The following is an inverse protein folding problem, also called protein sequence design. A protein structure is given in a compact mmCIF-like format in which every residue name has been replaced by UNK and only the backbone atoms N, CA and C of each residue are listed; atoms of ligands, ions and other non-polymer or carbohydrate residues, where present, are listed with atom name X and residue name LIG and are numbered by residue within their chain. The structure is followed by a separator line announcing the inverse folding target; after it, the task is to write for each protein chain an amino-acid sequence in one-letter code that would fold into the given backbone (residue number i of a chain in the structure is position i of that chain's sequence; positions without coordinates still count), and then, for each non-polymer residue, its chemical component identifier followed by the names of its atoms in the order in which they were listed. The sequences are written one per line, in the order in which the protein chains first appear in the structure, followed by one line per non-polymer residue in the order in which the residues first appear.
data_IF_821785968323
#
_entry.id   IF_821785968323
#
_cell.length_a   1.000
_cell.length_b   1.000
_cell.length_c   1.000
_cell.angle_alpha   90.00
_cell.angle_beta   90.00
_cell.angle_gamma   90.00
#
_symmetry.space_group_name_H-M   'P 1'
#
loop_
_entity.id
_entity.type
_entity.pdbx_description
1 polymer ?
#
# COMPACT_ATOMS: atom_id res chain seq x y z
N UNK A 1 12.50 4.15 -5.82
CA UNK A 1 11.20 3.35 -4.90
C UNK A 1 11.76 4.07 -3.22
N UNK A 2 10.59 4.09 -2.87
CA UNK A 2 10.27 5.17 -1.15
C UNK A 2 10.34 3.98 -0.27
N UNK A 3 11.06 3.85 0.59
CA UNK A 3 10.53 2.79 1.93
C UNK A 3 10.26 3.72 3.10
N UNK A 4 9.81 3.37 3.98
CA UNK A 4 9.03 4.50 5.48
C UNK A 4 9.47 3.37 6.40
N UNK A 5 10.68 3.55 7.68
CA UNK A 5 10.82 2.86 8.59
C UNK A 5 10.40 3.73 9.57
N UNK A 6 9.81 3.14 10.97
CA UNK A 6 9.25 3.05 12.17
C UNK A 6 10.63 2.17 13.08
N UNK A 7 11.97 3.16 13.47
CA UNK A 7 12.99 2.25 13.95
C UNK A 7 12.91 1.40 15.27
N UNK A 8 13.41 0.42 15.33
CA UNK A 8 13.20 -0.19 16.79
C UNK A 8 14.34 -1.36 16.69
N UNK A 9 14.45 -2.04 18.02
CA UNK A 9 15.69 -2.98 17.76
C UNK A 9 15.18 -4.25 17.08
N UNK A 10 14.25 -4.45 16.86
CA UNK A 10 13.87 -6.00 16.09
C UNK A 10 13.59 -5.86 14.82
N UNK A 11 13.67 -4.45 14.28
CA UNK A 11 13.79 -4.62 12.55
C UNK A 11 15.17 -3.66 12.65
N UNK A 12 16.48 -3.81 13.43
CA UNK A 12 17.75 -3.33 13.20
C UNK A 12 17.76 -4.31 11.57
N UNK A 13 18.06 -5.47 11.15
CA UNK A 13 18.65 -5.76 10.46
C UNK A 13 17.66 -5.39 8.83
N UNK A 14 16.57 -5.29 8.73
CA UNK A 14 15.73 -4.27 7.40
C UNK A 14 16.17 -3.00 7.82
N UNK A 15 16.40 -2.60 9.22
CA UNK A 15 16.48 -1.02 8.75
C UNK A 15 18.03 -0.50 8.29
N UNK A 16 19.18 -1.44 8.75
CA UNK A 16 20.52 -1.46 8.34
C UNK A 16 20.32 -1.54 6.56
N UNK A 17 19.80 -2.48 6.00
CA UNK A 17 19.73 -3.08 4.61
C UNK A 17 19.18 -1.96 3.98
N UNK A 18 18.30 -1.58 4.88
CA UNK A 18 17.87 -0.44 3.82
C UNK A 18 18.15 1.21 3.67
N UNK A 19 19.02 1.19 5.26
CA UNK A 19 19.97 1.94 4.82
C UNK A 19 20.98 2.18 4.20
N UNK A 20 21.58 0.94 3.80
CA UNK A 20 22.66 0.47 3.26
C UNK A 20 22.60 0.99 1.05
N UNK A 21 21.09 0.51 0.82
CA UNK A 21 20.65 1.02 -0.16
C UNK A 21 20.30 2.21 -0.14
N UNK A 22 19.55 3.10 0.47
CA UNK A 22 19.68 4.39 0.32
C UNK A 22 20.72 5.05 0.01
N UNK A 23 21.96 4.78 0.66
CA UNK A 23 23.42 5.33 1.09
C UNK A 23 24.20 5.16 -0.81
N UNK A 24 23.62 3.73 -1.05
CA UNK A 24 23.56 3.30 -2.23
C UNK A 24 22.99 4.07 -3.81
N UNK A 25 21.74 5.03 -3.48
CA UNK A 25 21.26 5.79 -4.23
C UNK A 25 20.27 4.85 -5.00
N UNK A 26 19.75 3.49 -4.17
CA UNK A 26 18.72 2.47 -4.68
C UNK A 26 17.40 3.14 -4.31
N UNK A 27 17.25 3.37 -2.89
CA UNK A 27 15.90 3.83 -2.71
C UNK A 27 15.93 5.44 -1.93
N UNK A 28 14.72 5.68 -2.12
CA UNK A 28 14.54 6.75 -1.04
C UNK A 28 14.26 6.60 0.38
N UNK A 29 14.76 6.65 1.37
CA UNK A 29 14.89 6.10 2.60
C UNK A 29 13.94 7.15 3.84
N UNK A 30 12.82 6.75 4.21
CA UNK A 30 12.30 8.01 4.92
C UNK A 30 11.98 7.26 6.51
N UNK A 31 12.50 8.27 7.61
CA UNK A 31 12.25 7.51 9.23
C UNK A 31 11.11 8.40 9.92
N UNK A 32 10.27 7.53 10.07
CA UNK A 32 9.74 8.48 11.18
C UNK A 32 9.09 7.37 11.97
N UNK A 33 9.25 8.66 13.41
CA UNK A 33 9.28 7.55 14.81
C UNK A 33 8.08 7.04 15.38
N UNK A 34 6.85 8.09 14.55
CA UNK A 34 5.64 7.06 15.08
C UNK A 34 5.01 6.36 14.40
N UNK A 35 4.57 4.82 14.24
CA UNK A 35 4.33 4.24 13.33
C UNK A 35 2.89 4.65 12.51
N UNK A 36 2.02 5.26 13.51
CA UNK A 36 0.46 5.61 12.83
C UNK A 36 1.17 6.81 11.00
N UNK A 37 1.74 7.49 12.08
CA UNK A 37 1.75 8.70 10.79
C UNK A 37 2.79 8.11 9.84
N UNK A 38 3.50 7.36 10.18
CA UNK A 38 4.54 6.42 9.08
C UNK A 38 3.70 5.51 8.22
N UNK A 39 2.85 5.17 8.45
CA UNK A 39 1.74 4.41 7.72
C UNK A 39 1.31 5.23 6.64
N UNK A 40 0.56 6.25 6.90
CA UNK A 40 -0.32 6.76 6.56
C UNK A 40 0.45 7.88 5.34
N UNK A 41 1.73 8.21 5.87
CA UNK A 41 2.68 9.07 5.07
C UNK A 41 3.21 7.58 4.12
N UNK A 42 3.61 7.04 4.32
CA UNK A 42 3.89 5.54 3.23
C UNK A 42 2.23 5.51 2.17
N UNK A 43 1.28 5.25 2.78
CA UNK A 43 -0.22 5.33 1.81
C UNK A 43 0.06 6.48 0.94
N UNK A 44 -0.17 7.28 1.32
CA UNK A 44 -0.07 9.30 0.57
C UNK A 44 1.06 8.81 -0.39
N UNK A 45 2.32 8.50 -0.42
CA UNK A 45 3.57 8.21 -1.43
C UNK A 45 3.00 7.25 -2.06
N UNK A 46 2.17 5.97 -1.83
CA UNK A 46 1.88 4.96 -2.82
C UNK A 46 0.87 5.48 -3.49
N UNK A 47 -0.14 5.82 -3.10
CA UNK A 47 -1.59 6.81 -3.82
C UNK A 47 -1.07 7.87 -4.82
N UNK A 48 -0.08 8.57 -4.74
CA UNK A 48 0.34 9.20 -5.44
C UNK A 48 1.19 9.32 -6.48
N UNK A 49 2.10 8.36 -6.29
CA UNK A 49 2.90 7.06 -7.35
C UNK A 49 2.29 5.71 -7.90
N UNK A 50 1.56 5.58 -7.55
CA UNK A 50 0.88 4.42 -8.29
C UNK A 50 1.73 3.22 -7.89
N UNK A 51 2.92 3.50 -6.79
CA UNK A 51 4.04 2.09 -6.59
C UNK A 51 3.76 1.79 -5.12
N UNK A 52 4.03 0.03 -5.17
CA UNK A 52 4.05 -0.40 -4.24
C UNK A 52 5.18 0.47 -3.02
N UNK A 53 4.95 0.94 -1.68
CA UNK A 53 5.66 1.56 -0.70
C UNK A 53 6.09 0.61 0.38
N UNK A 54 7.33 0.24 0.79
CA UNK A 54 7.32 -0.32 1.67
C UNK A 54 7.18 0.40 3.17
N UNK A 55 6.76 -0.37 4.18
CA UNK A 55 6.37 0.21 5.50
C UNK A 55 7.08 -0.49 6.69
N UNK A 56 8.15 -0.42 7.51
CA UNK A 56 9.05 -1.00 8.35
C UNK A 56 9.28 -0.58 9.76
N UNK A 57 8.38 -1.22 10.79
CA UNK A 57 8.13 -1.47 12.07
C UNK A 57 9.13 -2.67 12.86
N UNK A 58 8.87 -2.41 14.31
CA UNK A 58 9.54 -3.51 15.20
C UNK A 58 8.12 -4.41 15.57
N UNK A 59 8.52 -4.47 16.37
CA UNK A 59 7.98 -5.90 17.11
C UNK A 59 6.32 -5.31 18.41
N UNK A 60 5.78 -6.18 18.58
CA UNK A 60 4.65 -5.52 19.58
C UNK A 60 4.00 -4.34 19.36
N UNK A 61 3.31 -3.15 19.56
CA UNK A 61 1.95 -2.44 19.43
C UNK A 61 2.90 -1.83 18.49
N UNK A 62 3.99 -1.65 17.89
CA UNK A 62 4.44 -0.67 16.73
C UNK A 62 3.55 -1.10 15.28
N UNK A 63 2.86 -2.42 15.52
CA UNK A 63 2.11 -3.47 14.43
C UNK A 63 0.74 -2.90 14.21
N UNK A 64 0.36 -2.76 15.43
CA UNK A 64 -1.08 -2.66 15.82
C UNK A 64 -1.03 -1.55 15.34
N UNK A 65 -0.67 -0.14 15.54
CA UNK A 65 -0.47 1.41 15.14
C UNK A 65 -0.92 1.63 13.51
N UNK A 66 -0.19 -0.10 12.66
CA UNK A 66 -0.26 0.61 11.14
C UNK A 66 -2.06 -0.09 11.01
N UNK A 67 -2.49 -0.43 11.16
CA UNK A 67 -4.03 -1.12 11.33
C UNK A 67 -4.55 0.26 10.56
N UNK A 68 -4.66 1.16 11.25
CA UNK A 68 -5.58 2.19 10.16
C UNK A 68 -4.97 2.39 9.10
N UNK A 69 -3.91 2.86 8.53
CA UNK A 69 -3.55 3.03 7.22
C UNK A 69 -3.96 1.86 6.41
N UNK A 70 -3.54 0.40 7.04
CA UNK A 70 -3.63 -0.83 6.16
C UNK A 70 -5.16 -0.85 5.92
N UNK A 71 -5.97 -1.15 6.81
CA UNK A 71 -7.61 -0.63 6.59
C UNK A 71 -7.69 0.12 5.57
N UNK A 72 -7.38 1.46 5.44
CA UNK A 72 -7.59 2.68 4.61
C UNK A 72 -6.97 1.74 2.57
N UNK A 73 -5.77 1.27 3.08
CA UNK A 73 -5.11 0.95 1.80
C UNK A 73 -5.74 -0.20 1.38
N UNK A 74 -6.49 -0.96 2.19
CA UNK A 74 -7.19 -2.14 1.72
C UNK A 74 -8.15 -1.69 1.01
N UNK A 75 -9.03 -0.78 1.28
CA UNK A 75 -10.16 -0.22 0.59
C UNK A 75 -10.34 0.66 -0.51
N UNK A 76 -8.96 0.96 -0.49
CA UNK A 76 -8.76 2.01 -1.75
C UNK A 76 -7.88 1.27 -2.39
N UNK A 77 -7.85 -0.26 -2.18
CA UNK A 77 -6.46 -1.05 -3.46
C UNK A 77 -5.36 -0.60 -3.43
N UNK A 78 -4.78 0.49 -2.46
CA UNK A 78 -3.47 0.94 -2.87
C UNK A 78 -2.26 -0.15 -2.20
N UNK A 79 -0.83 0.17 -2.93
CA UNK A 79 -0.24 -0.93 -2.69
C UNK A 79 0.70 -0.79 -1.70
N UNK A 80 0.22 -1.64 -0.65
CA UNK A 80 1.37 -1.27 0.69
C UNK A 80 2.16 -3.03 0.70
N UNK A 81 3.87 -2.67 1.35
CA UNK A 81 4.14 -3.73 1.40
C UNK A 81 4.29 -3.71 3.26
N UNK A 82 4.19 -4.23 3.60
CA UNK A 82 3.95 -3.94 5.43
C UNK A 82 5.02 -5.28 5.59
N UNK A 83 6.48 -4.90 6.37
CA UNK A 83 7.03 -5.19 6.73
C UNK A 83 7.11 -5.63 8.09
N UNK A 84 6.71 -6.69 8.97
CA UNK A 84 6.76 -6.10 10.66
C UNK A 84 7.84 -7.08 10.96
N UNK A 85 9.06 -6.89 12.18
CA UNK A 85 9.73 -7.36 12.28
C UNK A 85 9.05 -8.14 13.71
N UNK A 86 9.58 -9.61 13.94
CA UNK A 86 8.94 -10.45 15.19
C UNK A 86 10.02 -10.99 15.65
N UNK A 87 9.96 -11.75 16.56
CA UNK A 87 10.69 -12.87 17.55
C UNK A 87 10.23 -13.90 16.53
N UNK A 88 11.25 -14.96 16.79
CA UNK A 88 11.27 -16.34 16.63
C UNK A 88 10.00 -17.04 16.99
N UNK A 89 9.51 -17.92 16.46
CA UNK A 89 8.25 -18.29 17.06
C UNK A 89 8.45 -19.23 17.83
N UNK A 90 9.35 -19.32 18.59
CA UNK A 90 9.99 -20.10 19.89
C UNK A 90 9.51 -19.57 21.04
N UNK A 91 9.44 -18.12 20.91
CA UNK A 91 9.46 -17.10 21.94
C UNK A 91 7.87 -16.28 21.82
N UNK A 92 7.41 -16.81 21.15
CA UNK A 92 6.03 -16.43 21.11
C UNK A 92 5.43 -17.24 22.43
N UNK A 93 4.51 -16.04 23.17
CA UNK A 93 3.96 -16.98 24.08
C UNK A 93 4.42 -17.30 25.33
N UNK A 94 5.54 -17.03 25.34
CA UNK A 94 6.80 -17.15 26.68
C UNK A 94 7.10 -15.79 27.75
N UNK A 95 5.91 -14.29 27.40
CA UNK A 95 5.87 -13.36 28.46
C UNK A 95 7.54 -12.40 27.80
N UNK A 96 7.80 -12.74 26.45
CA UNK A 96 9.63 -12.05 26.16
C UNK A 96 8.62 -10.81 25.89
N UNK A 97 9.44 -9.43 26.51
CA UNK A 97 9.97 -8.03 26.25
C UNK A 97 9.18 -7.79 24.35
N UNK A 98 8.12 -7.04 24.58
CA UNK A 98 7.42 -6.36 23.11
C UNK A 98 6.95 -7.32 22.46
N UNK A 99 6.54 -8.42 22.71
CA UNK A 99 5.93 -9.49 22.11
C UNK A 99 4.30 -9.56 22.01
N UNK A 100 3.48 -9.45 20.59
CA UNK A 100 2.42 -9.67 20.71
C UNK A 100 2.10 -11.03 20.02
N UNK A 101 0.85 -11.36 19.94
CA UNK A 101 0.60 -12.03 18.59
C UNK A 101 0.17 -11.15 17.07
N UNK A 102 1.42 -11.14 16.49
CA UNK A 102 1.11 -10.09 15.29
C UNK A 102 0.95 -11.18 14.16
N UNK A 103 0.89 -12.47 14.22
CA UNK A 103 0.88 -13.30 12.31
C UNK A 103 -0.61 -12.47 12.71
N UNK A 104 -1.08 -12.48 11.06
CA UNK A 104 -2.51 -12.22 10.39
C UNK A 104 -3.34 -11.18 11.47
N UNK A 105 -2.44 -10.34 12.70
CA UNK A 105 -2.81 -9.08 13.13
C UNK A 105 -4.08 -8.09 12.13
N UNK A 106 -3.59 -7.83 10.64
CA UNK A 106 -4.63 -7.23 9.52
C UNK A 106 -5.82 -7.88 9.25
N UNK A 107 -5.63 -9.47 9.49
CA UNK A 107 -7.38 -10.10 9.16
C UNK A 107 -7.22 -10.27 7.52
N UNK A 108 -8.38 -9.71 7.43
CA UNK A 108 -8.72 -9.86 5.91
C UNK A 108 -8.27 -8.19 5.20
N UNK A 109 -7.71 -7.36 5.88
CA UNK A 109 -7.62 -5.63 5.50
C UNK A 109 -6.56 -6.33 4.15
N UNK A 110 -5.41 -7.13 4.34
CA UNK A 110 -4.70 -7.43 3.78
C UNK A 110 -4.67 -8.69 2.21
N UNK A 111 -4.36 -8.37 1.17
CA UNK A 111 -4.37 -9.70 0.10
C UNK A 111 -3.52 -10.78 0.14
N UNK A 112 -2.81 -10.95 1.33
CA UNK A 112 -1.55 -11.44 1.10
C UNK A 112 -0.79 -11.46 2.37
N UNK A 113 -0.47 -12.57 3.24
CA UNK A 113 0.02 -12.70 4.59
C UNK A 113 0.96 -14.31 4.40
N UNK A 114 2.32 -13.50 4.90
CA UNK A 114 3.52 -14.84 5.40
C UNK A 114 4.23 -14.16 6.95
N UNK A 115 4.08 -15.55 7.08
CA UNK A 115 5.17 -15.53 8.44
C UNK A 115 6.62 -16.19 8.33
N UNK A 116 7.51 -15.26 7.88
CA UNK A 116 8.37 -16.12 7.59
C UNK A 116 9.73 -15.99 8.80
N UNK A 117 10.18 -16.60 8.53
CA UNK A 117 11.07 -16.93 9.61
C UNK A 117 12.70 -17.29 8.72
N UNK A 118 13.82 -17.17 9.59
CA UNK A 118 15.20 -16.35 8.94
C UNK A 118 15.88 -17.76 7.86
N UNK A 119 15.13 -19.00 8.07
CA UNK A 119 15.49 -20.18 7.07
C UNK A 119 15.04 -20.15 5.57
N UNK A 120 13.78 -19.16 5.76
CA UNK A 120 13.11 -19.33 3.93
C UNK A 120 13.88 -18.32 3.22
N UNK A 121 14.64 -18.82 2.09
CA UNK A 121 15.28 -18.24 1.10
C UNK A 121 15.36 -18.71 0.01
N UNK A 122 15.31 -18.46 -1.25
CA UNK A 122 14.80 -17.04 -1.35
C UNK A 122 13.27 -17.20 -1.43
N UNK A 123 12.69 -15.79 -1.10
CA UNK A 123 11.04 -16.12 -0.93
C UNK A 123 10.53 -14.78 -2.28
N UNK A 124 9.83 -15.85 -3.13
CA UNK A 124 8.86 -14.67 -4.02
C UNK A 124 7.93 -13.59 -3.44
N UNK A 125 8.14 -12.54 -3.55
CA UNK A 125 7.22 -11.32 -3.17
C UNK A 125 6.11 -11.32 -3.62
N UNK A 126 4.57 -11.63 -3.03
CA UNK A 126 3.33 -11.55 -4.17
C UNK A 126 3.37 -10.66 -4.97
N UNK A 127 3.92 -10.06 -5.76
CA UNK A 127 3.61 -9.43 -6.51
C UNK A 127 1.99 -8.99 -7.08
N UNK A 128 1.51 -10.22 -7.94
CA UNK A 128 0.22 -10.09 -7.59
C UNK A 128 -0.77 -9.29 -6.56
N UNK A 129 -0.32 -10.09 -5.54
CA UNK A 129 -1.50 -10.01 -4.79
C UNK A 129 -1.18 -8.03 -4.05
N UNK A 130 0.07 -7.59 -4.37
CA UNK A 130 0.16 -6.26 -3.69
C UNK A 130 -0.64 -4.90 -4.69
N UNK A 131 -0.97 -5.94 -6.27
CA UNK A 131 -1.07 -4.72 -7.02
C UNK A 131 -2.76 -4.37 -6.79
N UNK A 132 -3.29 -5.43 -5.80
CA UNK A 132 -4.49 -4.81 -5.29
C UNK A 132 -4.86 -4.74 -4.33
N UNK A 133 -4.42 -4.29 -3.29
CA UNK A 133 -4.01 -3.77 -1.81
C UNK A 133 -2.73 -4.07 -1.03
N UNK A 134 -3.18 -4.00 0.14
CA UNK A 134 -1.57 -4.62 1.30
C UNK A 134 -1.18 -5.57 1.27
N UNK A 135 -0.14 -5.99 1.35
CA UNK A 135 0.50 -7.56 1.73
C UNK A 135 0.87 -7.30 3.01
N UNK A 136 1.46 -8.34 4.07
CA UNK A 136 2.25 -8.49 5.62
C UNK A 136 3.05 -9.55 4.91
N UNK A 137 4.09 -8.94 5.35
CA UNK A 137 5.17 -10.18 6.02
C UNK A 137 5.65 -9.86 7.15
N UNK A 138 5.39 -10.78 7.78
CA UNK A 138 5.80 -10.65 9.28
C UNK A 138 7.08 -11.79 8.69
N UNK A 139 8.35 -10.95 9.44
CA UNK A 139 9.57 -11.19 9.44
C UNK A 139 9.94 -11.61 10.90
N UNK A 140 10.49 -12.73 10.79
CA UNK A 140 11.33 -13.70 12.29
C UNK A 140 12.47 -13.46 12.04
N UNK A 141 13.35 -12.60 13.37
CA UNK A 141 14.75 -12.11 13.53
C UNK A 141 14.92 -13.15 14.77
N UNK A 142 15.84 -13.78 14.79
CA UNK A 142 17.22 -14.24 15.83
C UNK A 142 18.18 -12.89 16.07
N UNK A 143 18.30 -13.27 17.42
CA UNK A 143 19.54 -12.74 17.94
C UNK A 143 21.27 -13.29 17.24
N UNK A 144 21.78 -12.89 16.81
CA UNK A 144 22.44 -11.34 17.08
C UNK A 144 21.48 -10.71 15.73
N UNK A 145 21.22 -9.30 16.40
CA UNK A 145 20.09 -8.64 15.24
C UNK A 145 20.91 -7.32 14.30
N UNK A 146 22.50 -7.38 15.28
CA UNK A 146 23.27 -6.51 14.56
C UNK A 146 24.41 -7.82 13.82
N UNK A 147 24.54 -8.60 12.70
CA UNK A 147 25.48 -8.66 12.43
C UNK A 147 26.46 -8.17 11.84
N UNK A 148 27.82 -8.53 10.38
CA UNK A 148 28.14 -8.00 9.94
C UNK A 148 27.71 -6.40 8.40
N UNK A 149 28.29 -5.45 9.05
CA UNK A 149 27.97 -4.25 8.21
C UNK A 149 28.26 -4.01 6.97
N UNK A 150 29.07 -5.38 6.19
CA UNK A 150 29.14 -5.36 5.33
C UNK A 150 27.74 -5.08 4.15
N UNK A 151 27.71 -4.45 3.14
CA UNK A 151 27.22 -3.91 2.17
C UNK A 151 27.49 -5.36 0.83
N UNK A 152 28.19 -6.05 1.00
CA UNK A 152 28.44 -6.89 -0.11
C UNK A 152 27.10 -7.82 -1.02
N UNK A 153 25.90 -7.87 0.04
CA UNK A 153 24.61 -8.02 -0.75
C UNK A 153 24.02 -7.58 -2.00
N UNK A 154 24.43 -5.98 -1.59
CA UNK A 154 23.86 -5.22 -2.56
C UNK A 154 24.92 -5.46 -3.95
N UNK A 155 25.68 -6.01 -3.93
CA UNK A 155 26.54 -6.26 -5.61
C UNK A 155 25.88 -7.99 -6.12
N UNK A 156 24.80 -8.54 -5.81
CA UNK A 156 24.10 -9.54 -5.88
C UNK A 156 23.13 -9.24 -6.63
N UNK A 157 22.36 -7.71 -6.19
CA UNK A 157 21.53 -7.29 -6.54
C UNK A 157 20.81 -6.94 -8.03
N UNK A 158 20.26 -8.06 -8.82
CA UNK A 158 19.62 -7.29 -10.22
C UNK A 158 18.41 -6.52 -10.00
N UNK A 159 18.62 -5.01 -10.31
CA UNK A 159 17.85 -4.41 -10.35
C UNK A 159 16.62 -4.69 -12.06
N UNK A 160 15.63 -5.02 -12.41
CA UNK A 160 14.88 -5.12 -13.28
C UNK A 160 14.14 -3.64 -13.31
N UNK A 161 13.98 -2.98 -14.86
CA UNK A 161 13.16 -2.04 -14.86
C UNK A 161 11.80 -2.92 -13.88
N UNK A 162 10.85 -1.47 -13.37
CA UNK A 162 9.67 -1.76 -12.17
C UNK A 162 8.92 -2.48 -13.27
N UNK A 163 8.45 -3.54 -13.59
CA UNK A 163 7.38 -4.11 -13.93
C UNK A 163 5.43 -3.22 -14.08
N UNK A 164 5.61 -2.39 -15.42
CA UNK A 164 4.60 -1.69 -15.66
C UNK A 164 3.42 -2.70 -15.47
N UNK A 165 2.50 -2.32 -14.20
CA UNK A 165 1.21 -3.48 -13.96
C UNK A 165 0.52 -2.92 -15.09
N UNK A 166 0.23 -3.74 -16.15
CA UNK A 166 -0.59 -4.21 -17.22
C UNK A 166 -2.17 -3.81 -16.94
N UNK A 167 -3.08 -2.93 -16.35
CA UNK A 167 -4.33 -3.01 -15.62
C UNK A 167 -4.96 -3.02 -17.24
N UNK A 168 -5.37 -4.49 -17.27
CA UNK A 168 -6.25 -4.72 -18.45
C UNK A 168 -7.36 -3.22 -18.70
N UNK A 169 -7.14 -2.98 -19.65
CA UNK A 169 -7.88 -1.84 -19.99
C UNK A 169 -9.48 -2.06 -20.16
N UNK A 170 -10.61 -1.17 -19.39
CA UNK A 170 -11.89 -1.82 -18.85
C UNK A 170 -12.45 -2.10 -20.86
N UNK A 171 -13.10 -3.17 -20.54
CA UNK A 171 -14.27 -3.59 -22.05
C UNK A 171 -14.91 -2.06 -22.12
N UNK A 172 -15.33 -2.39 -23.73
CA UNK A 172 -16.43 -1.50 -24.42
C UNK A 172 -17.09 -1.19 -23.93
N UNK A 173 -17.59 -0.63 -23.73
CA UNK A 173 -19.21 -0.75 -23.18
C UNK A 173 -19.54 0.47 -24.22
N UNK A 174 -20.98 -0.34 -24.47
CA UNK A 174 -21.95 0.20 -25.85
C UNK A 174 -23.03 0.62 -24.99
N UNK A 175 -23.48 2.16 -24.77
CA UNK A 175 -25.09 2.62 -24.37
C UNK A 175 -25.50 2.95 -25.41
N UNK A 176 -26.83 3.25 -25.56
CA UNK A 176 -28.15 3.56 -26.20
C UNK A 176 -28.46 5.06 -25.63
N UNK A 177 -28.50 4.84 -24.53
CA UNK A 177 -28.89 6.32 -23.56
C UNK A 177 -28.19 7.47 -24.74
N UNK A 178 -29.30 8.23 -23.76
CA UNK A 178 -28.88 9.52 -24.19
C UNK A 178 -28.43 10.82 -23.03
N UNK A 179 -29.02 10.16 -21.48
CA UNK A 179 -29.45 10.48 -20.35
C UNK A 179 -28.61 9.43 -19.52
N UNK A 180 -27.70 10.44 -18.47
CA UNK A 180 -27.21 9.38 -18.01
C UNK A 180 -26.19 10.31 -16.17
N UNK A 181 -25.68 9.43 -15.97
CA UNK A 181 -24.41 10.25 -14.80
C UNK A 181 -23.32 9.32 -14.61
N UNK A 182 -21.84 10.10 -15.05
CA UNK A 182 -20.66 9.58 -14.88
C UNK A 182 -20.33 9.82 -13.22
N UNK A 183 -20.55 8.86 -12.87
CA UNK A 183 -19.89 8.29 -11.14
C UNK A 183 -18.39 7.91 -11.19
N UNK A 184 -17.60 8.47 -10.59
CA UNK A 184 -16.00 8.47 -10.37
C UNK A 184 -15.33 8.16 -8.94
N UNK A 185 -15.48 6.65 -8.82
CA UNK A 185 -15.06 6.72 -7.40
C UNK A 185 -13.50 7.16 -7.28
N UNK A 186 -12.75 6.73 -6.58
CA UNK A 186 -11.25 7.70 -5.76
C UNK A 186 -10.56 6.39 -6.63
N UNK A 187 -11.01 5.01 -7.04
CA UNK A 187 -9.78 4.33 -7.88
C UNK A 187 -10.43 4.04 -9.35
N UNK A 188 -10.02 4.95 -9.96
CA UNK A 188 -10.09 5.31 -11.38
C UNK A 188 -10.22 4.17 -12.74
N UNK A 189 -10.05 3.07 -11.87
CA UNK A 189 -9.56 1.45 -12.31
C UNK A 189 -7.66 1.72 -13.52
N UNK A 190 -7.24 2.69 -12.88
CA UNK A 190 -5.56 2.62 -13.76
C UNK A 190 -6.19 3.81 -14.81
N UNK A 191 -7.20 4.35 -15.18
CA UNK A 191 -7.64 5.42 -15.88
C UNK A 191 -6.59 6.73 -15.90
N UNK A 192 -6.20 7.48 -16.99
CA UNK A 192 -5.63 8.66 -16.05
C UNK A 192 -7.05 9.93 -16.19
N UNK A 193 -6.86 10.79 -15.63
CA UNK A 193 -7.42 12.12 -15.34
C UNK A 193 -8.04 12.49 -16.52
N UNK A 194 -7.38 12.94 -17.47
CA UNK A 194 -7.35 13.32 -18.64
C UNK A 194 -8.08 12.57 -19.46
N UNK A 195 -7.82 11.51 -19.43
CA UNK A 195 -8.93 10.18 -20.30
C UNK A 195 -10.10 10.04 -20.01
N UNK A 196 -10.47 10.27 -18.20
CA UNK A 196 -12.05 10.14 -17.71
C UNK A 196 -12.30 11.55 -18.24
N UNK A 197 -11.60 12.69 -18.09
CA UNK A 197 -12.25 13.76 -18.83
C UNK A 197 -12.78 13.84 -20.33
N UNK A 198 -12.01 13.22 -21.05
CA UNK A 198 -12.47 13.23 -22.13
C UNK A 198 -13.50 12.14 -22.80
N UNK A 199 -13.74 11.40 -21.96
CA UNK A 199 -14.71 10.43 -22.13
C UNK A 199 -16.41 11.33 -21.28
N UNK A 200 -16.09 11.98 -20.44
CA UNK A 200 -17.03 12.90 -19.66
C UNK A 200 -17.46 13.77 -20.49
N UNK A 201 -16.64 14.21 -21.41
CA UNK A 201 -16.91 15.66 -22.37
C UNK A 201 -17.59 15.25 -23.62
N UNK A 202 -17.56 13.44 -23.86
CA UNK A 202 -17.64 12.95 -25.28
C UNK A 202 -19.77 12.80 -24.85
N UNK A 203 -19.74 12.49 -23.59
CA UNK A 203 -21.26 11.63 -23.24
C UNK A 203 -21.99 13.27 -23.13
N UNK A 204 -21.32 13.63 -22.63
CA UNK A 204 -22.15 15.39 -22.30
C UNK A 204 -22.97 15.09 -20.52
N UNK A 205 -22.58 13.80 -20.52
CA UNK A 205 -23.59 13.73 -18.86
C UNK A 205 -22.86 14.08 -17.43
N UNK A 206 -23.66 14.84 -16.89
CA UNK A 206 -23.15 15.24 -15.36
C UNK A 206 -22.08 14.30 -14.66
N UNK A 207 -21.38 14.59 -13.89
CA UNK A 207 -19.94 13.89 -13.54
C UNK A 207 -20.33 14.11 -12.00
N UNK A 208 -20.14 12.96 -11.90
CA UNK A 208 -20.31 12.95 -9.53
C UNK A 208 -18.61 12.34 -9.40
N UNK A 209 -18.04 13.03 -8.45
CA UNK A 209 -16.61 12.45 -8.12
C UNK A 209 -16.34 12.47 -6.88
N UNK A 210 -15.60 11.84 -6.20
CA UNK A 210 -14.94 11.79 -5.18
C UNK A 210 -14.17 12.56 -4.88
N UNK A 211 -13.17 13.01 -6.15
CA UNK A 211 -12.00 13.68 -6.41
C UNK A 211 -12.76 14.90 -7.07
N UNK A 212 -13.36 15.62 -6.29
CA UNK A 212 -13.44 16.82 -7.26
C UNK A 212 -12.46 17.65 -7.49
N UNK A 213 -11.34 17.91 -7.24
CA UNK A 213 -9.58 18.77 -7.43
C UNK A 213 -9.41 18.30 -8.40
N UNK A 214 -9.43 16.74 -9.25
CA UNK A 214 -9.16 16.05 -10.75
C UNK A 214 -10.07 16.57 -11.55
N UNK A 215 -11.47 17.02 -11.24
CA UNK A 215 -12.60 17.19 -11.86
C UNK A 215 -13.48 18.62 -11.91
N UNK A 216 -13.25 19.55 -12.26
CA UNK A 216 -12.83 21.04 -11.81
C UNK A 216 -14.75 21.47 -12.04
N UNK A 217 -15.37 20.22 -12.66
CA UNK A 217 -16.81 20.82 -12.84
C UNK A 217 -17.72 19.57 -12.07
N UNK A 218 -17.63 18.68 -11.15
CA UNK A 218 -17.50 17.52 -10.78
C UNK A 218 -18.73 17.96 -9.48
N UNK A 219 -19.59 17.44 -9.31
CA UNK A 219 -20.26 17.15 -7.86
C UNK A 219 -19.77 16.22 -6.78
N UNK A 220 -19.51 16.74 -6.22
CA UNK A 220 -18.57 15.96 -4.61
C UNK A 220 -20.45 14.74 -4.15
N UNK A 221 -20.00 14.07 -3.06
CA UNK A 221 -20.93 13.39 -2.49
C UNK A 221 -21.79 13.11 -3.18
N UNK A 222 -21.73 11.60 -4.16
CA UNK A 222 -22.62 11.25 -4.86
C UNK A 222 -23.78 10.17 -4.12
N UNK A 223 -23.80 9.55 -2.89
CA UNK A 223 -24.57 9.16 -2.56
C UNK A 223 -25.73 9.74 -2.04
N UNK A 224 -25.34 11.09 -1.66
CA UNK A 224 -26.24 12.15 -1.24
C UNK A 224 -27.58 12.47 -2.39
N UNK A 225 -26.34 13.37 -3.76
CA UNK A 225 -27.38 13.44 -4.94
C UNK A 225 -28.44 12.42 -5.28
N UNK A 226 -27.43 10.94 -5.12
CA UNK A 226 -28.41 10.13 -6.10
C UNK A 226 -29.38 9.38 -5.12
N UNK A 227 -29.85 9.78 -3.64
CA UNK A 227 -30.63 9.46 -3.14
C UNK A 227 -31.36 10.63 -2.76
N UNK A 228 -31.27 11.80 -3.69
CA UNK A 228 -32.68 12.60 -3.67
C UNK A 228 -33.40 11.95 -4.93
N UNK A 229 -34.16 12.15 -4.26
CA UNK A 229 -35.71 12.21 -5.49
C UNK A 229 -35.63 13.25 -6.35
N UNK A 230 -35.23 14.28 -5.75
CA UNK A 230 -35.92 15.78 -6.83
C UNK A 230 -34.58 15.68 -7.86
N UNK A 231 -33.35 15.12 -7.25
CA UNK A 231 -32.28 15.10 -8.37
C UNK A 231 -32.20 14.27 -9.27
N UNK A 232 -32.51 12.86 -8.87
CA UNK A 232 -32.88 11.73 -9.93
C UNK A 232 -33.71 12.12 -10.78
N UNK A 233 -35.02 12.85 -10.30
CA UNK A 233 -36.05 12.86 -11.43
C UNK A 233 -35.27 13.83 -12.33
N UNK A 234 -34.29 15.08 -12.34
CA UNK A 234 -33.88 15.68 -12.80
C UNK A 234 -32.44 15.53 -13.45
N UNK A 235 -31.90 14.31 -13.23
CA UNK A 235 -30.76 13.75 -13.91
C UNK A 235 -31.43 12.85 -15.45
#
# INVERSE_FOLDING_TARGET
TDVVISPGSRNAPLSMAFHQASVKGLINLHIRIDERTAAFFALGIAKASGRPVPIVCTSGTAVANYHPAVLEASHTNIPLLVLTADRPASLRKTGANQTTEQARIFGKAVRYFADVSGSVYPMELPFNSLQSGPVHLNIQFEEPLVGDKSDNWLNDLTISAPKVFDRKAPGTFYTKSTRGVLAIGHDRGGLSAEAVKEFAEKLGWPVIAEDPLTFENATSHASVFLTSKTIADDL
#
